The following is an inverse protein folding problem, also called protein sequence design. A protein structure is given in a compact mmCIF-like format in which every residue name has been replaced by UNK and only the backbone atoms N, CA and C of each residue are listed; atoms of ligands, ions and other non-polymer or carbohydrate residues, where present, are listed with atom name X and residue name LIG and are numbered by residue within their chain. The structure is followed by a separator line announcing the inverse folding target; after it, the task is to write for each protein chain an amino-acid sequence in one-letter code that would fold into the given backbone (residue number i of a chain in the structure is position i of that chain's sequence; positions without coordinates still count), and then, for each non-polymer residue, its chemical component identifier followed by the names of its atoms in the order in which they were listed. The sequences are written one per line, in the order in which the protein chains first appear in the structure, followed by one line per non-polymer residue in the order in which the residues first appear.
data_IF_956382680904
#
_entry.id   IF_956382680904
#
_cell.length_a   1.000
_cell.length_b   1.000
_cell.length_c   1.000
_cell.angle_alpha   90.00
_cell.angle_beta   90.00
_cell.angle_gamma   90.00
#
_symmetry.space_group_name_H-M   'P 1'
#
loop_
_entity.id
_entity.type
_entity.pdbx_description
1 polymer ?
#
# COMPACT_ATOMS: atom_id res chain seq x y z
N UNK A 1 -20.90 -22.62 1.53
CA UNK A 1 -20.31 -21.41 1.68
C UNK A 1 -19.86 -21.91 0.34
N UNK A 2 -19.67 -20.65 -0.57
CA UNK A 2 -19.58 -20.54 -2.52
C UNK A 2 -17.81 -20.43 -1.98
N UNK A 3 -16.76 -21.57 -2.62
CA UNK A 3 -15.56 -21.64 -2.86
C UNK A 3 -14.77 -20.21 -3.59
N UNK A 4 -15.68 -19.83 -4.47
CA UNK A 4 -15.38 -18.68 -5.43
C UNK A 4 -16.03 -17.26 -5.43
N UNK A 5 -15.30 -16.19 -5.83
CA UNK A 5 -15.69 -15.04 -5.40
C UNK A 5 -15.29 -14.45 -7.17
N UNK A 6 -16.38 -13.58 -7.61
CA UNK A 6 -15.74 -13.23 -8.91
C UNK A 6 -14.72 -11.85 -8.80
N UNK A 7 -13.90 -12.38 -9.67
CA UNK A 7 -12.56 -11.47 -9.80
C UNK A 7 -12.40 -9.67 -9.47
N UNK A 8 -13.79 -8.76 -10.31
CA UNK A 8 -14.48 -7.70 -10.48
C UNK A 8 -14.54 -7.65 -8.27
N UNK A 9 -15.28 -8.56 -8.16
CA UNK A 9 -15.07 -8.12 -6.27
C UNK A 9 -14.38 -8.17 -5.64
N UNK A 10 -13.18 -8.79 -6.32
CA UNK A 10 -12.16 -9.66 -5.41
C UNK A 10 -10.94 -7.91 -5.59
N UNK A 11 -10.89 -7.58 -6.61
CA UNK A 11 -10.34 -6.48 -6.95
C UNK A 11 -10.42 -4.90 -6.67
N UNK A 12 -12.25 -4.66 -6.60
CA UNK A 12 -12.66 -4.01 -6.11
C UNK A 12 -12.64 -3.63 -4.26
N UNK A 13 -12.91 -4.83 -3.64
CA UNK A 13 -12.27 -4.83 -2.37
C UNK A 13 -11.04 -4.79 -2.09
N UNK A 14 -9.89 -5.12 -2.81
CA UNK A 14 -8.37 -4.92 -2.43
C UNK A 14 -8.24 -3.41 -3.03
N UNK A 15 -8.63 -2.66 -3.91
CA UNK A 15 -8.82 -1.35 -4.23
C UNK A 15 -9.68 -0.60 -3.11
N UNK A 16 -10.51 -1.09 -2.22
CA UNK A 16 -11.34 0.29 -1.16
C UNK A 16 -10.27 -0.19 -0.40
N UNK A 17 -9.37 -0.73 -0.08
CA UNK A 17 -8.87 -0.62 1.52
C UNK A 17 -7.44 0.23 0.79
N UNK A 18 -6.73 -0.08 -0.15
CA UNK A 18 -5.69 0.24 -1.12
C UNK A 18 -5.94 2.25 -0.81
N UNK A 19 -6.45 2.26 -1.82
CA UNK A 19 -6.75 3.91 -2.23
C UNK A 19 -7.13 4.12 -0.91
N UNK A 20 -8.14 4.49 -0.19
CA UNK A 20 -8.22 5.69 1.11
C UNK A 20 -6.57 5.05 2.13
N UNK A 21 -6.24 3.56 2.15
CA UNK A 21 -5.05 3.56 3.09
C UNK A 21 -3.82 4.02 2.69
N UNK A 22 -3.56 4.39 1.24
CA UNK A 22 -2.49 4.97 0.98
C UNK A 22 -2.95 6.61 0.84
N UNK A 23 -4.01 7.00 0.88
CA UNK A 23 -4.70 8.47 0.73
C UNK A 23 -4.07 8.71 2.05
N UNK A 24 -4.51 8.32 3.33
CA UNK A 24 -3.97 8.51 4.89
C UNK A 24 -2.47 8.67 5.09
N UNK A 25 -1.77 7.59 4.49
CA UNK A 25 -0.78 7.67 4.31
C UNK A 25 0.06 8.86 3.66
N UNK A 26 0.00 9.29 2.27
CA UNK A 26 0.17 10.72 1.84
C UNK A 26 -0.15 11.43 2.69
N UNK A 27 -1.14 11.80 3.20
CA UNK A 27 -1.64 13.19 4.20
C UNK A 27 -0.86 13.20 5.21
N UNK A 28 -0.70 12.18 6.14
CA UNK A 28 0.07 11.73 7.25
C UNK A 28 1.31 12.67 6.40
N UNK A 29 2.13 11.67 5.62
CA UNK A 29 3.15 12.44 5.31
C UNK A 29 3.67 13.74 4.68
N UNK A 30 2.56 14.71 3.67
CA UNK A 30 2.40 16.12 3.54
C UNK A 30 2.37 16.74 4.78
N UNK A 31 1.17 16.39 5.87
CA UNK A 31 1.53 16.92 6.96
C UNK A 31 2.94 16.75 8.13
N UNK A 32 3.25 16.13 8.00
CA UNK A 32 4.65 15.90 8.50
C UNK A 32 5.23 16.94 7.76
N UNK A 33 5.57 16.71 6.38
CA UNK A 33 6.56 17.68 5.39
C UNK A 33 6.28 19.20 5.95
N UNK A 34 5.11 19.59 5.99
CA UNK A 34 4.62 21.02 6.04
C UNK A 34 4.88 21.14 7.47
N UNK A 35 4.77 20.00 8.42
CA UNK A 35 5.59 20.45 10.12
C UNK A 35 6.63 20.51 9.98
N UNK A 36 7.74 20.34 9.20
CA UNK A 36 8.93 20.58 8.92
C UNK A 36 9.85 19.24 9.69
N UNK A 37 9.09 18.18 9.75
CA UNK A 37 9.71 16.70 10.47
C UNK A 37 10.95 16.35 9.33
N UNK A 38 11.03 16.39 8.35
CA UNK A 38 11.84 16.12 6.94
C UNK A 38 13.21 16.99 7.57
N UNK A 39 13.11 18.53 7.83
CA UNK A 39 13.61 19.34 7.34
C UNK A 39 13.95 19.50 5.70
N UNK A 40 15.70 19.46 5.46
CA UNK A 40 15.97 19.46 3.98
C UNK A 40 16.14 18.23 3.56
N UNK A 41 15.87 16.96 4.33
CA UNK A 41 15.32 15.62 3.75
C UNK A 41 14.33 15.00 3.66
N UNK A 42 13.30 16.41 3.15
CA UNK A 42 11.98 15.49 2.68
C UNK A 42 11.83 14.82 1.55
N UNK A 43 12.89 15.21 0.59
CA UNK A 43 13.00 14.85 -0.44
C UNK A 43 13.26 13.28 -0.54
N UNK A 44 14.49 12.88 0.45
CA UNK A 44 14.51 11.48 0.61
C UNK A 44 13.14 10.89 1.98
N UNK A 45 12.79 11.17 2.22
CA UNK A 45 11.69 10.87 2.84
C UNK A 45 10.44 10.04 1.78
N UNK A 46 10.11 10.86 1.03
CA UNK A 46 9.37 10.85 -0.12
C UNK A 46 9.88 10.10 -1.06
N UNK A 47 11.32 9.87 -1.45
CA UNK A 47 11.67 8.50 -2.46
C UNK A 47 11.67 7.64 -2.10
N UNK A 48 11.51 7.48 -0.13
CA UNK A 48 11.23 6.01 0.46
C UNK A 48 9.48 5.79 0.31
N UNK A 49 8.85 6.73 0.75
CA UNK A 49 7.39 6.12 0.60
C UNK A 49 7.03 6.14 -0.56
N UNK A 50 7.04 6.64 -1.58
CA UNK A 50 6.85 6.70 -2.88
C UNK A 50 6.41 5.19 -3.47
N UNK A 51 7.78 4.77 -3.73
CA UNK A 51 7.92 3.56 -3.87
C UNK A 51 7.01 2.51 -4.03
N UNK A 52 6.74 2.67 -2.05
CA UNK A 52 6.60 1.51 -1.19
C UNK A 52 4.88 1.47 -1.24
N UNK A 53 4.46 2.14 -2.54
CA UNK A 53 2.44 2.32 -2.27
C UNK A 53 2.37 2.80 -3.70
N UNK A 54 2.91 3.17 -4.26
CA UNK A 54 2.18 3.76 -5.69
C UNK A 54 2.31 3.35 -7.00
N UNK A 55 3.43 2.25 -6.59
CA UNK A 55 3.32 0.99 -8.04
C UNK A 55 2.13 0.32 -7.63
N UNK A 56 1.59 0.26 -6.89
CA UNK A 56 0.02 -0.62 -6.16
C UNK A 56 -0.85 0.40 -6.75
N UNK A 57 -1.53 1.23 -6.66
CA UNK A 57 -2.25 2.08 -7.06
C UNK A 57 -2.12 2.11 -8.09
N UNK A 58 -1.14 2.60 -8.88
CA UNK A 58 -0.80 2.50 -10.36
C UNK A 58 -1.74 1.61 -11.51
N UNK A 59 -1.03 0.44 -10.69
CA UNK A 59 -1.55 -1.10 -11.12
C UNK A 59 -2.95 -0.86 -11.21
N UNK A 60 -3.64 -0.74 -9.75
CA UNK A 60 -5.21 -1.08 -9.46
C UNK A 60 -5.93 -0.01 -10.85
N UNK A 61 -5.16 1.58 -10.69
CA UNK A 61 -5.96 2.52 -11.96
C UNK A 61 -5.93 1.92 -13.43
N UNK A 62 -4.62 1.00 -13.91
CA UNK A 62 -4.42 0.40 -15.23
C UNK A 62 -5.83 -0.82 -15.85
N UNK A 63 -6.14 -1.30 -14.69
CA UNK A 63 -7.03 -2.17 -14.59
C UNK A 63 -8.42 -1.92 -14.82
N UNK A 64 -8.66 -0.89 -13.83
CA UNK A 64 -10.03 0.03 -13.46
C UNK A 64 -10.39 0.56 -15.06
N UNK A 65 -9.17 0.97 -15.21
CA UNK A 65 -9.26 1.60 -16.85
C UNK A 65 -9.51 1.20 -17.60
N UNK A 66 -8.95 -0.32 -17.91
CA UNK A 66 -9.27 -1.22 -18.91
C UNK A 66 -10.81 -1.74 -18.55
N UNK A 67 -11.04 -1.89 -17.45
CA UNK A 67 -12.07 -2.35 -17.44
C UNK A 67 -13.42 -1.16 -18.16
N UNK A 68 -13.35 -0.19 -17.55
CA UNK A 68 -13.98 0.98 -18.12
C UNK A 68 -14.08 1.41 -19.81
N UNK A 69 -13.34 1.29 -20.44
CA UNK A 69 -12.85 1.37 -21.66
C UNK A 69 -13.83 -0.36 -22.98
N UNK A 70 -13.73 -1.47 -22.02
CA UNK A 70 -13.76 -2.45 -22.75
C UNK A 70 -15.37 -2.68 -22.41
N UNK A 71 -16.40 -2.74 -23.47
CA UNK A 71 -17.34 -3.32 -23.45
C UNK A 71 -18.11 -4.45 -22.39
N UNK A 72 -18.76 -4.64 -21.53
CA UNK A 72 -19.56 -5.57 -20.38
C UNK A 72 -18.84 -7.12 -20.88
N UNK A 73 -17.88 -7.29 -20.56
CA UNK A 73 -17.42 -9.02 -20.53
C UNK A 73 -18.16 -9.65 -20.18
N UNK A 74 -18.83 -11.01 -21.35
CA UNK A 74 -20.07 -11.99 -21.19
C UNK A 74 -19.43 -12.57 -20.48
N UNK A 75 -17.99 -13.38 -20.03
CA UNK A 75 -18.01 -13.80 -18.96
C UNK A 75 -17.20 -13.78 -17.33
N UNK A 76 -18.38 -14.08 -16.22
CA UNK A 76 -17.95 -13.64 -15.45
C UNK A 76 -16.24 -14.53 -14.92
N UNK A 77 -15.27 -14.04 -14.52
CA UNK A 77 -14.23 -14.70 -14.26
C UNK A 77 -14.42 -15.20 -12.53
N UNK A 78 -13.97 -16.13 -12.22
CA UNK A 78 -14.14 -16.54 -10.77
C UNK A 78 -12.81 -16.59 -9.96
N UNK A 79 -12.30 -16.37 -9.04
CA UNK A 79 -11.25 -16.96 -8.21
C UNK A 79 -11.59 -17.68 -6.85
N UNK A 80 -10.36 -18.40 -6.90
CA UNK A 80 -10.62 -19.45 -4.94
C UNK A 80 -10.47 -18.07 -4.10
N UNK A 81 -11.41 -17.90 -3.04
CA UNK A 81 -11.93 -17.25 -1.97
C UNK A 81 -10.45 -17.49 -1.36
N UNK A 82 -9.91 -18.49 -1.21
CA UNK A 82 -8.69 -18.58 0.24
C UNK A 82 -7.94 -17.69 -0.76
N UNK A 83 -7.75 -17.83 -1.86
CA UNK A 83 -6.57 -17.25 -2.76
C UNK A 83 -6.65 -15.76 -2.78
N UNK A 84 -7.92 -14.79 -2.64
CA UNK A 84 -8.43 -13.87 -2.53
C UNK A 84 -8.25 -13.38 -1.05
N UNK A 85 -8.26 -14.26 -0.07
CA UNK A 85 -8.28 -13.89 1.40
C UNK A 85 -6.96 -13.67 1.79
N UNK A 86 -5.69 -15.03 0.97
CA UNK A 86 -4.47 -14.44 1.47
C UNK A 86 -3.84 -13.24 0.84
N UNK A 87 -4.42 -12.60 -0.78
CA UNK A 87 -4.11 -11.54 -1.04
C UNK A 87 -4.52 -10.15 -0.29
N UNK A 88 -5.08 -10.47 0.06
CA UNK A 88 -6.25 -9.25 1.37
C UNK A 88 -5.36 -9.37 2.78
N UNK A 89 -5.33 -10.13 3.09
CA UNK A 89 -4.24 -10.72 4.54
C UNK A 89 -3.19 -9.91 3.88
N UNK A 90 -2.00 -10.45 3.05
CA UNK A 90 -1.11 -9.44 2.92
C UNK A 90 -0.96 -8.33 2.49
N UNK A 91 -1.82 -7.61 2.01
CA UNK A 91 -2.06 -6.53 1.88
C UNK A 91 -2.79 -5.22 2.91
N UNK A 92 -3.52 -5.82 3.56
CA UNK A 92 -3.41 -5.26 4.97
C UNK A 92 -2.41 -5.20 5.68
N UNK A 93 -1.73 -6.32 5.98
CA UNK A 93 -0.52 -6.70 6.70
C UNK A 93 1.09 -5.86 6.73
N UNK A 94 0.95 -5.24 4.68
CA UNK A 94 1.92 -4.80 4.49
C UNK A 94 1.65 -3.59 4.69
N UNK A 95 0.69 -2.56 4.26
CA UNK A 95 -0.43 -1.66 4.62
C UNK A 95 0.11 -1.12 6.08
N UNK A 96 -0.36 -1.73 7.11
CA UNK A 96 0.42 -2.01 8.84
C UNK A 96 1.38 -1.70 9.00
N UNK A 97 2.41 -2.29 8.24
CA UNK A 97 3.74 -2.40 8.40
C UNK A 97 4.50 -0.56 7.91
N UNK A 98 3.64 -0.30 6.62
CA UNK A 98 3.60 1.42 6.59
C UNK A 98 3.57 2.21 7.26
N UNK A 99 2.27 2.01 7.68
CA UNK A 99 1.69 2.76 9.02
C UNK A 99 2.50 2.99 10.02
N UNK A 100 3.47 1.52 10.45
CA UNK A 100 4.10 1.35 11.87
C UNK A 100 5.38 2.33 11.33
N UNK A 101 6.19 2.06 10.10
CA UNK A 101 7.13 2.75 10.02
C UNK A 101 6.97 4.00 10.06
N UNK A 102 5.95 4.74 9.54
CA UNK A 102 5.58 6.30 9.54
C UNK A 102 5.49 7.25 10.60
N UNK A 103 4.69 6.16 11.43
CA UNK A 103 3.80 6.45 12.72
C UNK A 103 4.90 6.48 13.65
N UNK A 104 5.67 5.58 14.07
CA UNK A 104 6.92 5.06 15.27
C UNK A 104 7.61 6.30 15.53
N UNK A 105 7.96 7.11 14.98
CA UNK A 105 8.74 8.72 15.45
C UNK A 105 7.83 9.09 16.10
N UNK A 106 6.52 8.97 15.59
CA UNK A 106 5.28 10.31 16.12
C UNK A 106 4.78 9.62 17.42
N UNK A 107 5.02 8.58 17.57
CA UNK A 107 4.25 7.28 18.90
C UNK A 107 5.39 7.29 19.69
N UNK A 108 6.36 7.41 19.47
CA UNK A 108 7.93 7.47 20.29
C UNK A 108 8.21 9.06 20.81
N UNK A 109 7.45 10.04 19.98
CA UNK A 109 8.07 10.97 20.58
C UNK A 109 6.76 11.50 21.48
N UNK A 110 5.47 11.22 21.68
CA UNK A 110 4.47 11.36 22.52
C UNK A 110 4.74 10.44 23.93
N UNK A 111 5.22 8.82 23.93
CA UNK A 111 5.69 8.43 25.16
C UNK A 111 6.63 8.44 25.36
N UNK A 112 7.56 9.14 25.33
CA UNK A 112 9.18 9.21 25.25
C UNK A 112 9.56 10.97 25.44
N UNK A 113 8.19 11.68 25.10
CA UNK A 113 8.75 13.41 25.51
C UNK A 113 10.03 13.70 24.50
N UNK A 114 10.92 13.04 23.60
CA UNK A 114 12.08 13.54 23.14
C UNK A 114 11.50 13.10 21.55
N UNK A 115 11.54 14.63 20.70
CA UNK A 115 11.35 14.37 18.96
C UNK A 115 12.39 13.73 18.75
N UNK A 116 12.64 12.62 17.64
CA UNK A 116 13.25 12.12 17.01
C UNK A 116 14.09 12.79 16.07
N UNK A 117 15.32 12.90 15.66
CA UNK A 117 16.04 14.08 15.23
C UNK A 117 15.31 13.25 13.55
N UNK A 118 15.95 14.52 12.77
CA UNK A 118 15.39 14.26 11.23
C UNK A 118 16.26 13.16 10.98
N UNK A 119 17.49 13.06 10.90
CA UNK A 119 18.50 11.96 10.40
C UNK A 119 18.02 10.59 11.26
N UNK A 120 17.56 10.20 12.26
CA UNK A 120 16.65 9.26 12.83
C UNK A 120 15.80 8.49 12.46
N UNK A 121 14.92 9.55 11.53
CA UNK A 121 13.79 9.35 11.30
C UNK A 121 13.99 9.35 9.72
N UNK A 122 14.48 9.39 9.35
CA UNK A 122 15.33 9.19 7.81
C UNK A 122 15.86 7.83 7.95
N UNK A 123 16.62 7.51 8.61
CA UNK A 123 17.38 6.32 8.77
C UNK A 123 16.69 5.08 9.37
N UNK A 124 15.71 5.46 10.37
CA UNK A 124 14.47 4.40 10.37
C UNK A 124 13.90 3.88 9.27
N UNK A 125 13.32 4.61 8.12
CA UNK A 125 12.56 4.78 7.17
C UNK A 125 13.47 3.84 6.24
N UNK A 126 14.47 3.73 6.02
CA UNK A 126 15.71 3.62 5.34
C UNK A 126 16.22 2.36 5.57
N UNK A 127 16.23 1.91 7.10
CA UNK A 127 16.63 0.43 7.33
C UNK A 127 15.18 -0.27 7.57
N UNK A 128 13.84 -0.09 7.60
CA UNK A 128 12.58 0.02 7.07
C UNK A 128 12.67 -1.07 5.64
N UNK A 129 13.64 -0.90 4.57
CA UNK A 129 13.31 -0.78 3.49
C UNK A 129 14.23 -2.50 3.40
N UNK A 130 14.73 -3.18 4.45
CA UNK A 130 15.04 -4.32 4.42
C UNK A 130 14.28 -5.69 4.32
N UNK A 131 13.27 -5.33 5.33
CA UNK A 131 11.78 -6.03 5.20
C UNK A 131 10.44 -5.48 4.34
N UNK A 132 10.41 -4.15 4.16
CA UNK A 132 9.04 -3.51 3.41
C UNK A 132 9.23 -4.30 1.81
N UNK A 133 10.93 -3.88 1.17
CA UNK A 133 10.94 -4.54 0.12
C UNK A 133 10.55 -6.20 -0.25
N UNK A 134 10.71 -6.90 0.50
CA UNK A 134 10.42 -8.03 0.24
C UNK A 134 8.78 -8.15 0.63
N UNK A 135 8.19 -7.99 1.48
CA UNK A 135 6.39 -7.89 1.53
C UNK A 135 5.87 -7.04 0.40
N UNK A 136 6.53 -5.59 0.02
CA UNK A 136 6.06 -5.26 -0.80
C UNK A 136 6.01 -6.54 -2.30
N UNK A 137 6.99 -7.04 -2.35
CA UNK A 137 7.24 -7.83 -3.49
C UNK A 137 6.62 -9.22 -3.73
N UNK A 138 6.04 -9.79 -2.47
CA UNK A 138 4.94 -10.85 -2.27
C UNK A 138 3.63 -10.25 -2.55
N UNK A 139 3.34 -9.07 -1.87
CA UNK A 139 1.88 -8.25 -1.85
C UNK A 139 1.63 -8.17 -3.48
N UNK A 140 2.71 -7.73 -4.22
CA UNK A 140 2.33 -7.34 -5.74
C UNK A 140 2.36 -8.33 -6.57
N UNK A 141 3.13 -9.52 -5.99
CA UNK A 141 2.98 -11.10 -6.75
C UNK A 141 1.20 -11.30 -6.47
N UNK A 142 0.83 -11.19 -5.24
CA UNK A 142 -0.18 -11.78 -5.24
C UNK A 142 -1.98 -10.96 -5.49
N UNK A 143 -1.23 -9.61 -5.68
CA UNK A 143 -1.95 -8.32 -6.41
C UNK A 143 -2.01 -8.50 -7.76
N UNK A 144 -0.80 -9.33 -8.67
CA UNK A 144 -0.60 -9.01 -9.65
C UNK A 144 -1.39 -10.18 -10.52
N UNK A 145 -1.44 -11.55 -9.70
CA UNK A 145 -2.40 -12.55 -10.52
C UNK A 145 -4.13 -12.40 -10.43
N UNK A 146 -4.79 -11.36 -9.09
CA UNK A 146 -5.76 -11.08 -9.54
C UNK A 146 -6.07 -9.77 -10.82
N UNK A 147 -5.09 -8.96 -10.60
CA UNK A 147 -5.22 -8.11 -11.49
C UNK A 147 -4.65 -7.90 -13.46
N UNK A 148 -3.83 -9.34 -13.56
CA UNK A 148 -3.35 -9.66 -14.46
C UNK A 148 -4.05 -10.80 -15.31
N UNK A 149 -5.17 -10.85 -14.59
CA UNK A 149 -5.71 -12.42 -14.85
C UNK A 149 -6.85 -11.25 -16.38
N UNK A 150 -6.55 -12.19 -17.46
CA UNK A 150 -7.88 -11.36 -18.64
C UNK A 150 -8.85 -12.33 -18.20
N UNK A 151 -9.60 -11.42 -18.36
CA UNK A 151 -11.11 -11.56 -18.98
C UNK A 151 -11.68 -12.34 -20.07
#
# INVERSE_FOLDING_TARGET
MSSKISLETARYKLASIWFPSCGVLFLIMAIQTLMGAYGTEASRAWGWALPNFLPTLALMISVFAAGALLPDALNEIHVRRTFFRLSLWLSIFYLAVLYIVILAPVVLMFLRGVAPTVEARISAMEQASVFTGPLQALTVAALGVLFFQKE
#
